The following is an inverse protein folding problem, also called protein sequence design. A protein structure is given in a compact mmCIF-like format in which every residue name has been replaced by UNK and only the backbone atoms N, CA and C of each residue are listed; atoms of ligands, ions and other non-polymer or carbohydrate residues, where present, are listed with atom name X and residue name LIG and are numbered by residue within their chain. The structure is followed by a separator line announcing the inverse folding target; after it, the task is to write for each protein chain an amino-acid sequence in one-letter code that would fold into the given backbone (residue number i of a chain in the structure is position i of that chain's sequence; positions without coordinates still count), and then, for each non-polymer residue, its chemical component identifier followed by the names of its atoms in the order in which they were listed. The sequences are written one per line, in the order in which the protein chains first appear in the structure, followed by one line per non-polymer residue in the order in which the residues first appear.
data_IF_464232205931
#
_entry.id   IF_464232205931
#
_cell.length_a   1.000
_cell.length_b   1.000
_cell.length_c   1.000
_cell.angle_alpha   90.00
_cell.angle_beta   90.00
_cell.angle_gamma   90.00
#
_symmetry.space_group_name_H-M   'P 1'
#
loop_
_entity.id
_entity.type
_entity.pdbx_description
1 polymer ?
#
# COMPACT_ATOMS: atom_id res chain seq x y z
N UNK A 1 59.85 8.58 -21.89
CA UNK A 1 59.80 7.65 -23.47
C UNK A 1 58.51 5.84 -22.28
N UNK A 2 57.32 5.86 -23.11
CA UNK A 2 56.71 5.34 -22.44
C UNK A 2 56.94 3.93 -21.06
N UNK A 3 56.01 4.76 -20.56
CA UNK A 3 55.33 3.47 -19.70
C UNK A 3 54.01 2.51 -20.76
N UNK A 4 54.03 1.41 -20.81
CA UNK A 4 53.53 0.40 -21.13
C UNK A 4 52.36 -0.24 -20.06
N UNK A 5 51.11 0.30 -20.44
CA UNK A 5 49.77 -0.04 -19.89
C UNK A 5 50.26 -2.01 -19.73
N UNK A 6 49.46 -2.36 -18.88
CA UNK A 6 48.99 -3.58 -18.64
C UNK A 6 48.29 -4.08 -17.25
N UNK A 7 47.63 -3.17 -17.37
CA UNK A 7 45.78 -3.86 -16.80
C UNK A 7 44.40 -3.59 -17.60
N UNK A 8 44.57 -4.98 -17.72
CA UNK A 8 43.01 -5.47 -17.69
C UNK A 8 42.95 -6.67 -18.62
N UNK A 9 43.48 -7.70 -18.03
CA UNK A 9 41.85 -8.81 -17.53
C UNK A 9 41.35 -9.02 -16.36
N UNK A 10 40.29 -8.32 -16.80
CA UNK A 10 39.10 -8.20 -15.51
C UNK A 10 38.76 -9.55 -15.98
N UNK A 11 38.68 -10.44 -15.24
CA UNK A 11 37.75 -11.82 -14.83
C UNK A 11 36.16 -11.68 -15.26
N UNK A 12 35.63 -11.76 -16.30
CA UNK A 12 34.35 -11.57 -17.20
C UNK A 12 33.50 -12.16 -15.95
N UNK A 13 33.53 -13.61 -15.59
CA UNK A 13 32.88 -13.66 -14.71
C UNK A 13 34.39 -14.67 -13.83
N UNK A 14 33.59 -15.10 -12.38
CA UNK A 14 33.83 -16.03 -11.49
C UNK A 14 32.96 -17.63 -10.84
N UNK A 15 34.01 -18.54 -10.72
CA UNK A 15 33.17 -19.20 -10.25
C UNK A 15 34.20 -20.07 -9.58
N UNK A 16 33.52 -20.18 -8.20
CA UNK A 16 33.98 -21.09 -7.01
C UNK A 16 33.36 -22.13 -6.86
N UNK A 17 34.15 -23.36 -7.19
CA UNK A 17 33.30 -24.80 -7.44
C UNK A 17 33.11 -25.48 -5.78
N UNK A 18 34.27 -24.49 -5.06
CA UNK A 18 34.67 -25.32 -3.84
C UNK A 18 33.34 -24.66 -2.66
N UNK A 19 32.99 -23.48 -2.81
CA UNK A 19 31.45 -22.72 -2.00
C UNK A 19 30.50 -22.37 -2.58
N UNK A 20 30.48 -22.79 -3.87
CA UNK A 20 29.31 -22.16 -4.77
C UNK A 20 29.02 -20.99 -5.05
N UNK A 21 29.52 -20.06 -5.26
CA UNK A 21 29.34 -18.64 -5.13
C UNK A 21 29.85 -18.45 -6.85
N UNK A 22 28.84 -18.01 -7.39
CA UNK A 22 28.74 -17.48 -8.90
C UNK A 22 28.54 -16.29 -9.09
N UNK A 23 29.80 -15.14 -9.49
CA UNK A 23 29.64 -13.65 -10.00
C UNK A 23 30.07 -13.25 -11.05
N UNK A 24 29.39 -12.57 -12.37
CA UNK A 24 29.33 -12.00 -12.98
C UNK A 24 29.21 -10.62 -13.25
N UNK A 25 29.81 -9.63 -14.08
CA UNK A 25 29.92 -8.41 -14.29
C UNK A 25 29.12 -7.82 -15.47
N UNK A 26 27.66 -8.63 -15.12
CA UNK A 26 27.08 -7.77 -16.41
C UNK A 26 25.82 -8.72 -17.36
N UNK A 27 25.29 -8.46 -17.61
CA UNK A 27 24.43 -9.10 -18.22
C UNK A 27 24.73 -9.92 -19.58
N UNK A 28 25.70 -9.94 -20.27
CA UNK A 28 26.68 -10.72 -21.29
C UNK A 28 27.37 -11.88 -20.23
N UNK A 29 27.94 -11.37 -19.08
CA UNK A 29 28.73 -12.40 -18.73
C UNK A 29 28.05 -13.02 -18.00
N UNK A 30 27.06 -12.67 -16.96
CA UNK A 30 26.03 -13.62 -16.84
C UNK A 30 25.57 -14.94 -17.64
N UNK A 31 25.43 -14.63 -18.87
CA UNK A 31 24.60 -15.45 -20.29
C UNK A 31 25.87 -16.36 -20.55
N UNK A 32 27.39 -15.21 -19.94
CA UNK A 32 28.63 -16.88 -20.75
C UNK A 32 28.97 -17.90 -19.13
N UNK A 33 28.91 -17.16 -18.34
CA UNK A 33 28.76 -18.20 -16.62
C UNK A 33 27.19 -19.33 -16.55
N UNK A 34 26.10 -18.91 -17.45
CA UNK A 34 24.86 -19.89 -17.42
C UNK A 34 25.31 -20.65 -18.70
N UNK A 35 26.20 -20.33 -19.91
CA UNK A 35 26.47 -21.19 -20.84
C UNK A 35 27.63 -22.21 -19.97
N UNK A 36 28.59 -21.88 -19.26
CA UNK A 36 29.65 -22.67 -18.60
C UNK A 36 28.52 -23.81 -17.86
N UNK A 37 27.65 -23.17 -16.78
CA UNK A 37 27.23 -24.20 -16.10
C UNK A 37 26.18 -25.04 -16.52
N UNK A 38 25.52 -24.68 -17.79
CA UNK A 38 24.96 -25.76 -19.17
C UNK A 38 26.27 -26.64 -19.17
N UNK A 39 27.04 -26.65 -20.13
CA UNK A 39 27.65 -27.62 -20.30
C UNK A 39 28.63 -28.38 -19.03
N UNK A 40 29.24 -27.92 -18.18
CA UNK A 40 29.70 -28.52 -16.93
C UNK A 40 28.98 -28.87 -16.16
N UNK A 41 27.11 -29.02 -16.23
CA UNK A 41 26.34 -29.49 -15.00
C UNK A 41 26.69 -30.50 -14.65
N UNK A 42 26.62 -31.97 -15.80
CA UNK A 42 26.92 -32.92 -15.01
C UNK A 42 27.92 -33.33 -14.41
N UNK A 43 29.27 -32.45 -14.37
CA UNK A 43 30.37 -32.45 -14.19
C UNK A 43 30.18 -32.31 -12.57
N UNK A 44 29.49 -31.05 -12.38
CA UNK A 44 28.96 -30.40 -11.24
C UNK A 44 28.28 -31.43 -10.30
N UNK A 45 27.87 -32.06 -10.73
CA UNK A 45 26.58 -32.95 -10.22
C UNK A 45 27.44 -34.28 -9.61
N UNK A 46 28.33 -34.49 -10.15
CA UNK A 46 29.47 -35.66 -9.80
C UNK A 46 30.05 -35.37 -8.40
N UNK A 47 30.29 -33.97 -8.14
CA UNK A 47 31.60 -33.88 -7.39
C UNK A 47 31.20 -34.03 -5.98
N UNK A 48 32.17 -34.86 -4.86
CA UNK A 48 32.37 -35.22 -3.95
C UNK A 48 31.95 -34.58 -2.99
N UNK A 49 30.22 -34.71 -2.21
CA UNK A 49 30.26 -33.64 -0.91
C UNK A 49 30.85 -33.99 0.26
N UNK A 50 32.18 -33.28 0.03
CA UNK A 50 32.72 -33.34 1.52
C UNK A 50 32.11 -32.51 2.34
N UNK A 51 31.74 -33.23 3.49
CA UNK A 51 31.57 -32.64 4.50
C UNK A 51 31.36 -31.07 5.05
N UNK A 52 29.57 -30.64 5.11
CA UNK A 52 29.03 -29.62 5.61
C UNK A 52 29.16 -29.41 7.05
N UNK A 53 30.33 -29.67 7.17
CA UNK A 53 30.11 -29.74 8.90
C UNK A 53 31.30 -30.01 9.88
N UNK A 54 31.84 -28.58 10.11
CA UNK A 54 32.03 -27.85 11.36
C UNK A 54 33.29 -26.46 10.66
N UNK A 55 32.06 -25.75 10.81
CA UNK A 55 33.15 -24.22 11.40
C UNK A 55 32.02 -23.44 11.80
N UNK A 56 31.46 -24.19 13.45
CA UNK A 56 30.46 -23.49 13.75
C UNK A 56 31.04 -22.45 14.98
N UNK A 57 31.80 -21.24 13.89
CA UNK A 57 32.53 -20.25 15.16
C UNK A 57 32.75 -18.97 14.29
N UNK A 58 31.29 -18.61 13.58
CA UNK A 58 31.20 -17.18 13.01
C UNK A 58 29.88 -17.60 11.84
N UNK A 59 28.64 -17.07 11.88
CA UNK A 59 28.09 -16.94 10.67
C UNK A 59 27.09 -18.29 10.60
N UNK A 60 26.33 -18.33 12.10
CA UNK A 60 24.77 -18.74 11.58
C UNK A 60 23.62 -17.98 10.69
N UNK A 61 23.44 -18.72 10.06
CA UNK A 61 21.79 -18.75 9.66
C UNK A 61 21.51 -19.14 8.37
N UNK A 62 20.63 -20.19 8.19
CA UNK A 62 19.49 -20.65 7.05
C UNK A 62 19.33 -19.45 6.56
N UNK A 63 19.45 -19.65 5.30
CA UNK A 63 19.03 -18.26 4.59
C UNK A 63 17.11 -18.26 4.06
N UNK A 64 16.80 -18.07 5.78
CA UNK A 64 15.40 -17.29 6.17
C UNK A 64 15.57 -16.37 4.87
N UNK A 65 14.04 -16.71 4.23
CA UNK A 65 13.90 -15.34 3.12
C UNK A 65 13.45 -14.12 4.03
N UNK A 66 14.14 -13.08 3.27
CA UNK A 66 14.03 -12.01 4.56
C UNK A 66 13.17 -11.40 5.05
N UNK A 67 12.63 -11.67 6.13
CA UNK A 67 11.85 -11.55 6.98
C UNK A 67 11.84 -10.26 7.04
N UNK A 68 10.50 -9.70 6.14
CA UNK A 68 10.59 -7.99 5.75
C UNK A 68 10.49 -7.06 7.51
N UNK A 69 11.60 -6.30 7.33
CA UNK A 69 11.62 -5.67 8.64
C UNK A 69 10.54 -5.35 8.99
N UNK A 70 9.40 -5.82 9.77
CA UNK A 70 8.04 -5.16 10.01
C UNK A 70 7.97 -4.17 11.20
N UNK A 71 9.11 -3.91 11.70
CA UNK A 71 9.20 -3.41 12.69
C UNK A 71 8.57 -4.17 14.29
N UNK A 72 8.25 -3.43 15.54
CA UNK A 72 7.43 -4.11 16.54
C UNK A 72 6.11 -4.27 16.38
N UNK A 73 5.52 -4.97 17.02
CA UNK A 73 4.12 -5.27 17.08
C UNK A 73 3.23 -4.13 17.54
N UNK A 74 2.32 -4.00 16.58
CA UNK A 74 1.11 -2.98 17.03
C UNK A 74 0.71 -3.03 18.62
N UNK A 75 0.01 -3.93 19.12
CA UNK A 75 0.00 -4.33 20.28
C UNK A 75 1.10 -3.68 21.30
N UNK A 76 2.27 -3.98 21.02
CA UNK A 76 3.15 -3.91 22.07
C UNK A 76 3.79 -2.08 22.21
N UNK A 77 3.97 -1.30 21.26
CA UNK A 77 3.62 -0.06 20.84
C UNK A 77 2.46 1.01 21.21
N UNK A 78 0.94 0.04 21.22
CA UNK A 78 -0.09 1.32 21.46
C UNK A 78 0.57 0.81 23.10
N UNK A 79 0.62 0.04 23.67
CA UNK A 79 1.06 -0.47 25.39
C UNK A 79 1.85 0.58 25.84
N UNK A 80 3.14 0.87 25.13
CA UNK A 80 4.07 1.57 25.68
C UNK A 80 3.50 3.18 25.43
N UNK A 81 3.02 3.78 24.19
CA UNK A 81 2.58 4.80 23.82
C UNK A 81 1.78 5.10 24.92
N UNK A 82 0.07 4.33 25.16
CA UNK A 82 -0.84 4.80 26.83
C UNK A 82 0.26 4.27 27.98
N UNK A 83 1.15 4.15 28.16
CA UNK A 83 1.59 4.10 29.17
C UNK A 83 2.52 5.90 29.42
N UNK A 84 3.17 6.21 28.56
CA UNK A 84 4.02 7.04 28.33
C UNK A 84 2.80 8.37 28.41
N UNK A 85 1.36 8.14 27.61
CA UNK A 85 0.66 9.49 27.96
C UNK A 85 -0.61 9.19 29.09
N UNK A 86 -0.39 8.23 29.82
CA UNK A 86 -1.13 8.34 31.33
C UNK A 86 -0.21 9.37 32.49
N UNK A 87 0.82 8.93 31.62
CA UNK A 87 2.16 9.67 32.68
C UNK A 87 2.34 11.22 32.29
N UNK A 88 1.68 11.69 31.40
CA UNK A 88 2.06 12.82 31.05
C UNK A 88 0.32 14.04 30.91
N UNK A 89 -0.43 13.15 31.12
CA UNK A 89 -2.00 13.93 30.74
C UNK A 89 -2.70 13.41 31.51
N UNK A 90 -2.90 14.50 32.14
CA UNK A 90 -4.01 15.05 33.90
C UNK A 90 -5.22 14.28 33.66
N UNK A 91 -5.88 14.46 32.49
CA UNK A 91 -7.17 14.09 32.33
C UNK A 91 -7.28 12.35 32.00
N UNK A 92 -7.94 11.42 32.72
CA UNK A 92 -8.18 10.06 32.90
C UNK A 92 -9.41 9.64 31.64
N UNK A 93 -9.85 10.40 31.34
CA UNK A 93 -10.97 10.96 30.24
C UNK A 93 -10.52 10.55 29.17
N UNK A 94 -9.27 11.81 28.91
CA UNK A 94 -8.77 11.95 27.34
C UNK A 94 -7.61 10.64 27.41
N UNK A 95 -7.10 10.04 28.19
CA UNK A 95 -6.39 8.56 27.98
C UNK A 95 -7.33 7.78 27.45
N UNK A 96 -8.52 7.10 28.23
CA UNK A 96 -9.70 6.30 27.59
C UNK A 96 -9.88 6.64 26.32
N UNK A 97 -10.51 7.65 25.57
CA UNK A 97 -10.48 8.39 24.04
C UNK A 97 -9.02 7.54 23.61
N UNK A 98 -8.02 7.82 23.84
CA UNK A 98 -7.27 7.28 22.91
C UNK A 98 -6.66 6.36 23.07
N UNK A 99 -7.16 5.44 24.14
CA UNK A 99 -7.14 4.06 24.44
C UNK A 99 -8.14 3.08 23.37
N UNK A 100 -9.41 3.42 23.52
CA UNK A 100 -10.37 3.34 22.48
C UNK A 100 -10.28 3.41 20.86
N UNK A 101 -9.63 4.69 20.80
CA UNK A 101 -9.37 5.18 19.58
C UNK A 101 -7.66 4.31 18.74
N UNK A 102 -7.04 3.58 19.65
CA UNK A 102 -5.85 2.76 19.30
C UNK A 102 -6.05 1.13 18.83
N UNK A 103 -7.23 0.85 19.81
CA UNK A 103 -7.90 -0.46 19.77
C UNK A 103 -8.31 -0.48 18.52
N UNK A 104 -9.90 -0.24 18.16
CA UNK A 104 -10.25 -0.01 17.67
C UNK A 104 -9.51 0.32 15.77
N UNK A 105 -8.00 1.34 15.89
CA UNK A 105 -7.08 0.82 14.97
C UNK A 105 -6.77 -0.36 14.62
N UNK A 106 -5.99 -1.29 16.22
CA UNK A 106 -6.03 -2.50 16.11
C UNK A 106 -7.15 -3.39 15.54
N UNK A 107 -7.95 -3.60 15.59
CA UNK A 107 -8.78 -4.20 15.00
C UNK A 107 -8.51 -4.12 13.64
N UNK A 108 -8.54 -3.08 12.72
CA UNK A 108 -8.59 -2.65 11.40
C UNK A 108 -7.01 -3.29 10.83
N UNK A 109 -5.93 -3.24 11.55
CA UNK A 109 -4.25 -3.75 10.94
C UNK A 109 -4.40 -5.13 11.80
N UNK A 110 -4.83 -5.48 12.38
CA UNK A 110 -4.05 -6.98 13.37
C UNK A 110 -2.71 -6.09 14.54
N UNK A 111 -3.25 -6.66 15.58
CA UNK A 111 -2.63 -6.54 16.97
C UNK A 111 -1.51 -6.95 16.64
N UNK A 112 -0.57 -7.62 15.95
CA UNK A 112 0.34 -8.63 15.38
C UNK A 112 0.96 -7.81 14.52
N UNK A 113 0.05 -7.29 13.57
CA UNK A 113 0.99 -6.09 12.62
C UNK A 113 1.98 -5.07 12.71
N UNK A 114 3.28 -5.58 12.15
CA UNK A 114 3.82 -4.79 12.22
C UNK A 114 4.11 -3.38 12.00
N UNK A 115 4.34 -2.18 12.51
CA UNK A 115 4.29 -0.59 12.83
C UNK A 115 4.77 -0.32 11.51
N UNK A 116 5.60 -0.84 10.83
CA UNK A 116 6.15 -0.65 9.55
C UNK A 116 5.72 -0.59 8.29
N UNK A 117 4.30 -1.57 8.14
CA UNK A 117 3.72 -2.47 7.42
C UNK A 117 2.51 -1.66 7.32
N UNK A 118 2.15 -0.15 8.29
CA UNK A 118 1.09 0.40 8.10
C UNK A 118 1.42 1.33 6.67
N UNK A 119 0.80 1.65 5.63
CA UNK A 119 1.41 2.71 4.91
C UNK A 119 0.37 3.50 4.83
N UNK A 120 0.47 5.00 4.35
CA UNK A 120 -0.75 5.83 3.79
C UNK A 120 -2.03 5.10 3.15
N UNK A 121 -1.27 4.10 1.96
CA UNK A 121 -2.50 3.77 1.25
C UNK A 121 -3.42 2.77 1.45
N UNK A 122 -2.33 1.84 3.07
CA UNK A 122 -3.03 0.84 3.61
C UNK A 122 -4.12 2.09 4.49
N UNK A 123 -3.89 2.77 4.92
CA UNK A 123 -5.04 3.77 5.81
C UNK A 123 -6.20 4.58 4.99
N UNK A 124 -5.59 4.51 3.99
CA UNK A 124 -6.70 5.33 2.80
C UNK A 124 -7.66 4.07 2.55
N UNK A 125 -7.15 2.84 2.25
CA UNK A 125 -7.69 1.75 1.95
C UNK A 125 -8.43 0.97 2.73
N UNK A 126 -8.00 1.02 4.19
CA UNK A 126 -8.73 -0.08 5.09
C UNK A 126 -9.26 0.45 6.21
N UNK A 127 -8.41 1.94 6.39
CA UNK A 127 -8.91 2.46 8.27
C UNK A 127 -9.97 3.86 7.73
N UNK A 128 -9.79 4.39 6.80
CA UNK A 128 -10.64 6.15 6.29
C UNK A 128 -11.71 4.96 6.12
N UNK A 129 -12.59 4.11 5.15
CA UNK A 129 -13.96 3.48 4.54
C UNK A 129 -14.46 2.97 6.30
N UNK A 130 -14.27 2.88 7.03
CA UNK A 130 -14.11 2.01 8.17
C UNK A 130 -14.75 3.05 9.30
N UNK A 131 -13.96 4.47 9.15
CA UNK A 131 -14.40 5.72 10.14
C UNK A 131 -15.24 6.41 9.27
N UNK A 132 -15.36 6.45 8.25
CA UNK A 132 -16.57 7.49 7.36
C UNK A 132 -17.70 6.96 7.56
N UNK A 133 -17.85 5.30 8.07
CA UNK A 133 -18.94 4.39 7.97
C UNK A 133 -19.54 4.49 9.93
N UNK A 134 -18.45 4.88 10.65
CA UNK A 134 -18.73 4.85 11.88
C UNK A 134 -19.93 5.18 12.70
N UNK A 135 -21.04 4.66 13.17
CA UNK A 135 -22.17 5.48 13.95
C UNK A 135 -22.03 6.31 15.03
N UNK A 136 -23.12 7.34 14.70
CA UNK A 136 -23.11 8.49 15.97
C UNK A 136 -23.65 7.87 16.87
N UNK A 137 -22.89 7.11 17.86
CA UNK A 137 -23.24 7.09 19.67
C UNK A 137 -24.76 7.32 20.30
N UNK A 138 -24.60 8.93 19.62
CA UNK A 138 -25.85 9.97 20.55
C UNK A 138 -26.74 10.40 19.46
N UNK A 139 -27.02 9.78 18.15
CA UNK A 139 -28.22 10.33 17.12
C UNK A 139 -28.02 8.81 16.23
N UNK A 140 -28.75 8.03 16.66
CA UNK A 140 -29.04 6.80 15.26
C UNK A 140 -29.07 6.71 14.08
N UNK A 141 -28.25 6.08 13.27
CA UNK A 141 -28.65 6.40 11.80
C UNK A 141 -27.60 8.04 11.29
N UNK A 142 -27.07 8.55 12.06
CA UNK A 142 -26.19 9.10 11.67
C UNK A 142 -24.63 8.76 11.68
N UNK A 143 -23.41 9.03 11.06
CA UNK A 143 -22.44 8.73 11.62
C UNK A 143 -21.78 9.67 11.69
N UNK A 144 -20.55 9.87 12.18
CA UNK A 144 -19.70 10.96 12.98
C UNK A 144 -19.31 12.22 12.52
N UNK A 145 -19.36 13.13 12.93
CA UNK A 145 -18.85 14.35 12.37
C UNK A 145 -17.53 14.36 12.22
N UNK A 146 -17.39 15.20 11.34
CA UNK A 146 -15.72 15.50 10.32
C UNK A 146 -15.04 15.86 11.57
N UNK A 147 -15.65 16.79 12.67
CA UNK A 147 -14.44 17.01 13.60
C UNK A 147 -14.20 15.71 14.61
N UNK A 148 -14.89 15.05 14.91
CA UNK A 148 -14.96 13.84 15.52
C UNK A 148 -13.85 12.86 14.96
N UNK A 149 -14.37 12.79 13.83
CA UNK A 149 -13.12 11.89 12.80
C UNK A 149 -11.62 12.30 12.53
N UNK A 150 -11.54 13.93 12.59
CA UNK A 150 -10.27 14.34 12.44
C UNK A 150 -10.17 14.53 13.68
N UNK A 151 -10.43 14.70 14.94
CA UNK A 151 -10.04 14.41 16.39
C UNK A 151 -9.17 13.14 16.66
N UNK A 152 -9.96 11.83 16.22
CA UNK A 152 -9.45 10.54 16.05
C UNK A 152 -7.82 10.47 15.12
N UNK A 153 -8.15 10.88 13.95
CA UNK A 153 -7.11 10.99 13.15
C UNK A 153 -5.81 11.50 13.43
N UNK A 154 -6.60 12.18 14.52
CA UNK A 154 -5.16 13.39 15.30
C UNK A 154 -4.41 12.43 16.25
N UNK A 155 -5.28 11.76 16.70
CA UNK A 155 -4.84 10.88 17.75
C UNK A 155 -3.73 10.16 17.31
N UNK A 156 -4.04 9.03 16.11
CA UNK A 156 -3.37 8.27 15.71
C UNK A 156 -2.08 9.16 15.07
N UNK A 157 -1.99 10.32 14.78
CA UNK A 157 -1.35 11.29 14.22
C UNK A 157 -0.09 11.07 15.43
N UNK A 158 -0.48 11.69 16.14
CA UNK A 158 0.49 11.79 17.77
C UNK A 158 1.23 10.57 18.03
N UNK A 159 0.47 9.38 17.96
CA UNK A 159 0.83 8.16 17.96
C UNK A 159 1.92 7.78 17.33
N UNK A 160 1.84 8.40 15.67
CA UNK A 160 3.09 7.88 14.50
C UNK A 160 3.96 8.89 14.57
N UNK A 161 3.85 9.87 15.12
CA UNK A 161 4.72 11.07 15.17
C UNK A 161 5.75 10.13 16.26
N UNK A 162 4.72 10.06 17.19
CA UNK A 162 5.61 9.27 18.68
C UNK A 162 6.74 7.97 18.24
N UNK A 163 5.95 7.59 17.61
CA UNK A 163 6.66 6.45 17.36
C UNK A 163 8.17 6.52 16.20
N UNK A 164 7.93 7.79 15.41
CA UNK A 164 8.95 7.82 14.20
C UNK A 164 10.12 8.62 15.97
N UNK A 165 9.78 9.88 16.53
CA UNK A 165 11.02 10.02 17.57
C UNK A 165 11.47 8.88 18.01
N UNK A 166 10.56 7.86 18.74
CA UNK A 166 11.46 6.80 19.03
C UNK A 166 12.06 5.62 18.13
N UNK A 167 12.46 5.88 16.94
CA UNK A 167 12.44 5.06 15.86
C UNK A 167 12.00 3.75 15.66
N UNK A 168 10.99 3.69 16.12
CA UNK A 168 10.16 2.31 15.66
C UNK A 168 9.71 2.80 14.27
N UNK A 169 9.39 3.64 13.72
CA UNK A 169 8.60 3.92 12.63
C UNK A 169 9.16 5.04 11.99
N UNK A 170 10.02 4.50 10.99
CA UNK A 170 11.15 5.18 10.10
C UNK A 170 10.35 5.85 8.76
N UNK A 171 8.91 5.59 8.80
CA UNK A 171 8.60 6.48 7.38
C UNK A 171 7.62 8.00 7.43
N UNK A 172 7.32 8.32 6.58
CA UNK A 172 6.63 9.29 7.18
C UNK A 172 5.32 9.33 7.82
N UNK A 173 4.93 10.13 8.46
CA UNK A 173 3.46 9.69 9.13
C UNK A 173 2.39 9.36 8.33
N UNK A 174 1.98 8.47 8.41
CA UNK A 174 0.87 7.91 7.23
C UNK A 174 -0.97 8.58 7.67
N UNK A 175 -0.65 9.14 8.23
CA UNK A 175 -1.70 9.57 9.36
C UNK A 175 -1.47 11.30 8.96
N UNK A 176 -0.93 11.64 8.21
CA UNK A 176 -0.27 13.67 7.83
C UNK A 176 -1.42 13.93 7.27
N UNK A 177 -1.91 13.12 6.27
CA UNK A 177 -3.04 13.88 5.47
C UNK A 177 -4.57 13.94 6.34
N UNK A 178 -5.32 15.06 5.80
CA UNK A 178 -6.56 15.02 6.45
C UNK A 178 -7.53 14.37 5.93
N UNK A 179 -8.44 14.26 6.65
CA UNK A 179 -9.81 13.56 6.18
C UNK A 179 -10.19 14.41 4.92
N UNK A 180 -10.53 13.37 4.09
CA UNK A 180 -10.83 13.66 2.82
C UNK A 180 -12.26 14.40 3.06
N UNK A 181 -13.17 14.97 2.70
CA UNK A 181 -14.56 15.88 2.52
C UNK A 181 -15.75 14.83 2.01
N UNK A 182 -16.41 14.88 2.84
CA UNK A 182 -17.54 13.99 2.20
C UNK A 182 -17.66 14.55 0.76
N UNK A 183 -17.38 16.02 0.06
CA UNK A 183 -17.59 16.17 -0.96
C UNK A 183 -16.59 15.06 -1.81
N UNK A 184 -15.34 15.34 -1.50
CA UNK A 184 -14.21 14.34 -1.88
C UNK A 184 -14.79 12.82 -2.28
N UNK A 185 -15.02 12.56 -1.38
CA UNK A 185 -15.31 10.97 -1.32
C UNK A 185 -16.65 10.85 -2.03
N UNK A 186 -17.52 11.55 -2.10
CA UNK A 186 -18.48 11.27 -3.36
C UNK A 186 -18.40 11.89 -4.58
N UNK A 187 -17.56 12.74 -4.42
CA UNK A 187 -16.87 13.46 -6.31
C UNK A 187 -16.31 11.40 -6.45
N UNK A 188 -15.42 11.04 -5.71
CA UNK A 188 -14.56 9.73 -5.92
C UNK A 188 -15.23 8.98 -6.25
N UNK A 189 -16.46 8.22 -5.75
CA UNK A 189 -17.44 7.21 -5.17
C UNK A 189 -18.46 7.86 -6.70
N UNK A 190 -18.67 8.75 -7.06
CA UNK A 190 -19.93 9.08 -8.62
C UNK A 190 -18.94 9.23 -9.20
N UNK A 191 -18.31 8.51 -10.41
CA UNK A 191 -17.85 8.79 -11.66
C UNK A 191 -18.76 8.72 -12.98
N UNK A 192 -20.01 9.68 -11.89
CA UNK A 192 -20.96 10.30 -13.24
C UNK A 192 -19.74 10.62 -14.34
N UNK A 193 -19.90 9.85 -15.06
CA UNK A 193 -19.51 10.53 -16.20
C UNK A 193 -20.72 10.98 -16.98
N UNK A 194 -20.09 12.49 -17.28
CA UNK A 194 -21.17 13.28 -18.40
C UNK A 194 -21.21 12.64 -19.89
N UNK A 195 -22.73 12.43 -19.79
CA UNK A 195 -22.84 11.57 -21.15
C UNK A 195 -22.97 12.15 -22.35
N UNK A 196 -22.32 11.24 -23.02
CA UNK A 196 -21.49 12.33 -24.27
C UNK A 196 -23.04 12.18 -25.62
N UNK A 197 -22.43 12.81 -26.26
CA UNK A 197 -23.55 13.14 -27.54
C UNK A 197 -24.26 12.38 -28.29
N UNK A 198 -23.22 11.06 -28.24
CA UNK A 198 -23.44 9.80 -28.86
C UNK A 198 -23.96 8.31 -27.71
N UNK A 199 -23.64 9.24 -26.72
CA UNK A 199 -24.50 8.21 -25.17
C UNK A 199 -25.80 8.52 -25.24
N UNK A 200 -26.60 10.02 -25.53
CA UNK A 200 -27.48 10.36 -25.89
C UNK A 200 -28.03 9.80 -27.07
N UNK A 201 -27.81 9.78 -28.12
CA UNK A 201 -27.69 9.39 -29.38
C UNK A 201 -28.56 7.93 -28.79
N UNK A 202 -27.73 7.28 -28.55
CA UNK A 202 -27.85 5.60 -28.50
C UNK A 202 -29.02 5.71 -27.52
N UNK A 203 -29.55 6.38 -25.99
CA UNK A 203 -30.26 5.98 -25.31
C UNK A 203 -31.64 6.23 -25.89
N UNK A 204 -31.27 7.48 -26.82
CA UNK A 204 -33.06 8.06 -27.89
C UNK A 204 -32.63 7.45 -29.10
N UNK A 205 -32.00 6.59 -29.21
CA UNK A 205 -32.11 5.91 -31.01
C UNK A 205 -33.12 4.28 -30.69
N UNK A 206 -32.57 3.43 -29.79
CA UNK A 206 -32.62 2.52 -28.97
C UNK A 206 -34.48 2.80 -29.19
N UNK A 207 -34.83 3.81 -28.54
CA UNK A 207 -36.35 3.70 -27.84
C UNK A 207 -37.48 4.41 -28.69
N UNK A 208 -36.80 5.61 -29.30
CA UNK A 208 -37.86 6.37 -30.23
C UNK A 208 -37.86 6.07 -31.89
N UNK A 209 -37.69 4.78 -32.48
CA UNK A 209 -37.68 4.29 -34.03
C UNK A 209 -39.14 3.43 -33.83
N UNK A 210 -39.74 2.92 -32.45
CA UNK A 210 -40.35 1.88 -32.53
C UNK A 210 -41.70 2.50 -31.95
N UNK A 211 -42.40 3.50 -31.96
CA UNK A 211 -43.44 4.57 -31.44
C UNK A 211 -43.66 5.33 -32.75
N UNK A 212 -42.83 5.86 -33.61
CA UNK A 212 -43.37 7.12 -34.22
C UNK A 212 -44.47 6.57 -35.53
N UNK A 213 -44.69 5.31 -35.38
CA UNK A 213 -45.29 4.27 -36.63
C UNK A 213 -46.88 4.64 -35.80
N UNK A 214 -47.37 5.03 -34.44
CA UNK A 214 -48.43 4.69 -33.85
C UNK A 214 -49.08 6.16 -33.34
N UNK A 215 -48.49 7.07 -33.85
CA UNK A 215 -49.09 8.70 -33.56
C UNK A 215 -48.75 8.96 -35.27
N UNK A 216 -50.05 8.94 -36.24
CA UNK A 216 -50.08 9.89 -37.55
C UNK A 216 -50.01 11.46 -36.85
N UNK A 217 -48.63 12.13 -37.12
CA UNK A 217 -49.20 13.80 -37.13
C UNK A 217 -50.05 14.37 -38.02
N UNK A 218 -51.20 14.41 -36.99
CA UNK A 218 -52.16 15.27 -38.18
C UNK A 218 -51.67 16.79 -38.80
N UNK A 219 -51.44 16.69 -39.54
CA UNK A 219 -51.31 17.92 -40.36
C UNK A 219 -52.05 18.17 -40.86
N UNK A 220 -52.58 19.69 -40.16
CA UNK A 220 -53.70 20.79 -39.67
C UNK A 220 -53.30 21.86 -39.04
N UNK A 221 -52.70 22.66 -39.48
CA UNK A 221 -52.69 24.07 -39.27
C UNK A 221 -52.10 24.80 -40.21
N UNK A 222 -53.62 25.45 -41.22
CA UNK A 222 -53.25 26.30 -41.99
C UNK A 222 -52.99 27.96 -41.43
N UNK A 223 -51.20 28.25 -41.99
CA UNK A 223 -51.23 29.88 -41.51
C UNK A 223 -52.11 30.87 -42.48
N UNK A 224 -53.27 31.78 -42.13
CA UNK A 224 -53.34 32.43 -42.57
C UNK A 224 -53.09 33.45 -42.68
N UNK A 225 -51.96 34.27 -43.56
CA UNK A 225 -51.50 35.63 -43.07
C UNK A 225 -52.35 36.75 -43.63
N UNK A 226 -51.80 37.74 -42.73
CA UNK A 226 -52.86 39.04 -42.72
C UNK A 226 -51.78 39.95 -43.72
N UNK A 227 -53.19 40.57 -44.51
CA UNK A 227 -52.80 41.63 -44.87
C UNK A 227 -52.82 42.79 -44.68
#
# INVERSE_FOLDING_TARGET
MNQNDSSDKKNIYSVNIDTGEFSANGPEDHQLMMEFLRENGEFLRNLPKKSFAQSTVQAQHVAAVPVADHGKPLRELVNLHLQKEAATVESKQTVREKQVTLEEFMEVFGENAGIRSITTQDISMRWVPVELKRPNKKYKGETLSRARLEKRRGYLAKFFSWAKTSNFYLSDNPMALKMFTKAEIRAEANPYAEFTYDDLKMLFTASYVLDSDKFPVSSHAAIRSPS
#
